data_IF_683297622678
#
_entry.id   IF_683297622678
#
_cell.length_a   1.000
_cell.length_b   1.000
_cell.length_c   1.000
_cell.angle_alpha   90.00
_cell.angle_beta   90.00
_cell.angle_gamma   90.00
#
_symmetry.space_group_name_H-M   'P 1'
#
loop_
_entity.id
_entity.type
_entity.pdbx_description
1 polymer ?
#
# COMPACT_ATOMS: atom_id res chain seq x y z
N UNK A 1 -25.85 25.29 -2.66
CA UNK A 1 -24.40 24.85 -3.00
C UNK A 1 -23.81 24.35 -1.67
N UNK A 2 -23.44 22.95 -1.40
CA UNK A 2 -23.00 22.58 -0.14
C UNK A 2 -21.80 23.66 0.05
N UNK A 3 -21.29 23.74 1.60
CA UNK A 3 -20.66 24.39 1.89
C UNK A 3 -19.42 23.37 2.13
N UNK A 4 -17.86 23.66 1.41
CA UNK A 4 -16.95 22.70 1.29
C UNK A 4 -16.34 22.97 3.02
N UNK A 5 -16.32 21.76 3.87
CA UNK A 5 -15.48 22.09 5.04
C UNK A 5 -13.70 22.19 5.04
N UNK A 6 -13.06 22.71 4.61
CA UNK A 6 -11.89 23.28 4.28
C UNK A 6 -11.29 24.10 5.67
N UNK A 7 -9.83 22.88 5.96
CA UNK A 7 -8.84 23.54 7.11
C UNK A 7 -8.64 24.41 6.45
N UNK A 8 -8.73 26.18 6.91
CA UNK A 8 -7.54 27.09 6.66
C UNK A 8 -6.72 27.79 7.23
N UNK A 9 -5.81 28.27 6.90
CA UNK A 9 -4.61 28.56 7.95
C UNK A 9 -3.95 29.52 7.54
N UNK A 10 -4.41 30.73 8.18
CA UNK A 10 -3.38 32.39 7.78
C UNK A 10 -1.82 32.14 8.54
N UNK A 11 -0.58 32.59 7.67
CA UNK A 11 0.30 32.64 7.73
C UNK A 11 0.67 33.80 9.08
N UNK A 12 0.25 34.87 8.72
CA UNK A 12 0.20 36.29 9.45
C UNK A 12 -0.15 36.62 10.73
N UNK A 13 -0.75 35.35 11.21
CA UNK A 13 -1.44 35.33 13.03
C UNK A 13 -0.60 34.28 13.97
N UNK A 14 0.77 34.10 13.34
CA UNK A 14 1.36 32.79 14.31
C UNK A 14 1.14 31.45 14.03
N UNK A 15 0.28 30.84 12.95
CA UNK A 15 0.24 29.78 12.89
C UNK A 15 0.95 28.57 12.90
N UNK A 16 2.13 28.59 13.22
CA UNK A 16 3.60 27.84 12.19
C UNK A 16 2.68 25.89 13.41
N UNK A 17 2.48 25.85 14.42
CA UNK A 17 1.85 24.80 14.77
C UNK A 17 1.04 23.81 14.00
N UNK A 18 0.18 24.52 13.42
CA UNK A 18 -0.81 23.95 12.61
C UNK A 18 0.22 23.38 10.88
N UNK A 19 1.09 24.62 10.70
CA UNK A 19 1.84 23.84 9.60
C UNK A 19 2.61 22.68 9.94
N UNK A 20 3.77 22.43 11.47
CA UNK A 20 4.26 21.63 11.60
C UNK A 20 3.14 20.02 11.94
N UNK A 21 2.12 20.49 12.48
CA UNK A 21 1.41 19.14 12.44
C UNK A 21 0.86 18.92 10.78
N UNK A 22 0.32 19.48 9.80
CA UNK A 22 0.83 19.14 8.47
C UNK A 22 2.16 18.85 8.07
N UNK A 23 3.01 18.92 7.82
CA UNK A 23 3.80 18.75 8.11
C UNK A 23 4.19 17.30 8.28
N UNK A 24 3.58 16.75 9.79
CA UNK A 24 3.92 15.64 10.40
C UNK A 24 3.23 14.91 9.59
N UNK A 25 1.58 14.66 9.23
CA UNK A 25 0.83 13.76 8.75
C UNK A 25 1.14 13.68 7.22
N UNK A 26 1.77 14.85 6.96
CA UNK A 26 2.31 14.71 5.14
C UNK A 26 3.54 13.88 5.12
N UNK A 27 4.64 13.62 6.43
CA UNK A 27 5.62 13.25 6.31
C UNK A 27 5.91 11.93 5.32
N UNK A 28 6.84 12.46 4.89
CA UNK A 28 7.25 10.76 3.79
C UNK A 28 8.01 9.52 4.85
N UNK A 29 7.92 9.65 6.27
CA UNK A 29 8.68 9.06 7.09
C UNK A 29 7.70 7.79 7.13
N UNK A 30 6.44 7.57 6.72
CA UNK A 30 6.17 6.40 6.37
C UNK A 30 5.06 5.22 7.81
N UNK A 31 5.34 6.32 8.67
CA UNK A 31 4.62 6.38 9.73
C UNK A 31 3.26 6.26 10.36
N UNK A 32 2.73 7.11 9.40
CA UNK A 32 1.63 7.41 9.38
C UNK A 32 0.15 5.87 8.83
N UNK A 33 -0.12 5.55 9.36
CA UNK A 33 -0.94 4.14 9.31
C UNK A 33 -1.99 4.10 9.21
N UNK A 34 -3.12 4.30 8.51
CA UNK A 34 -4.22 4.15 8.66
C UNK A 34 -5.19 3.09 9.84
N UNK A 35 -5.99 3.42 10.43
CA UNK A 35 -6.88 2.51 11.45
C UNK A 35 -6.79 0.86 10.73
N UNK A 36 -7.30 0.90 9.62
CA UNK A 36 -7.49 -0.38 9.09
C UNK A 36 -6.08 -1.45 8.82
N UNK A 37 -4.95 -0.28 8.17
CA UNK A 37 -3.67 -0.52 8.58
C UNK A 37 -3.09 -1.48 9.65
N UNK A 38 -3.26 -0.61 10.89
CA UNK A 38 -3.21 -0.81 12.37
C UNK A 38 -4.02 -2.21 12.74
N UNK A 39 -4.75 -2.51 12.05
CA UNK A 39 -6.00 -3.33 12.37
C UNK A 39 -5.26 -4.81 12.04
N UNK A 40 -5.49 -4.61 10.53
CA UNK A 40 -4.43 -5.96 9.65
C UNK A 40 -3.20 -5.96 10.25
N UNK A 41 -2.10 -5.28 10.66
CA UNK A 41 -0.97 -5.61 11.59
C UNK A 41 -1.27 -6.39 12.38
N UNK A 42 -2.27 -6.49 13.44
CA UNK A 42 -2.56 -6.87 14.77
C UNK A 42 -2.81 -8.05 14.19
N UNK A 43 -3.82 -8.16 13.32
CA UNK A 43 -4.28 -9.72 12.69
C UNK A 43 -3.53 -10.25 12.31
N UNK A 44 -2.23 -9.72 11.42
CA UNK A 44 -1.23 -10.63 10.97
C UNK A 44 -0.29 -10.96 11.92
N UNK A 45 0.58 -10.60 12.43
CA UNK A 45 1.45 -10.43 13.83
C UNK A 45 1.24 -10.77 15.35
N UNK A 46 -0.34 -10.72 15.40
CA UNK A 46 -0.58 -10.88 16.82
C UNK A 46 -0.28 -9.33 17.81
N UNK A 47 0.27 -8.85 17.43
CA UNK A 47 0.82 -7.62 18.17
C UNK A 47 0.71 -6.23 17.44
N UNK A 48 0.48 -4.90 17.32
CA UNK A 48 1.48 -4.04 17.31
C UNK A 48 2.29 -3.72 16.63
N UNK A 49 2.44 -3.39 15.11
CA UNK A 49 3.74 -3.31 14.45
C UNK A 49 4.25 -1.81 13.83
N UNK A 50 5.36 -1.54 13.79
CA UNK A 50 5.41 -0.35 13.10
C UNK A 50 5.39 -0.63 11.82
N UNK A 51 5.29 0.22 10.95
CA UNK A 51 5.61 0.14 9.33
C UNK A 51 6.88 -0.55 8.73
N UNK A 52 8.32 -0.06 9.68
CA UNK A 52 9.50 -0.97 9.39
C UNK A 52 9.49 -1.83 10.19
N UNK A 53 9.33 -2.36 11.39
CA UNK A 53 9.25 -3.69 12.06
C UNK A 53 8.46 -4.30 11.58
N UNK A 54 7.22 -4.43 10.45
CA UNK A 54 6.62 -5.26 9.49
C UNK A 54 7.26 -5.68 8.47
N UNK A 55 8.03 -4.72 8.02
CA UNK A 55 8.94 -5.10 6.57
C UNK A 55 10.02 -5.79 7.00
N UNK A 56 10.69 -5.69 7.97
CA UNK A 56 11.69 -6.22 9.02
C UNK A 56 10.93 -7.63 8.61
N UNK A 57 10.26 -8.05 9.34
CA UNK A 57 9.73 -9.13 9.36
C UNK A 57 9.30 -9.78 8.87
N UNK A 58 8.76 -9.33 7.30
CA UNK A 58 8.03 -9.85 6.21
C UNK A 58 9.51 -10.67 5.24
N UNK A 59 10.68 -9.44 5.49
CA UNK A 59 11.59 -9.87 4.51
C UNK A 59 12.59 -10.95 5.39
N UNK A 60 12.61 -10.75 6.88
CA UNK A 60 13.48 -12.10 7.30
C UNK A 60 12.22 -13.24 7.29
N UNK A 61 11.78 -13.35 7.19
CA UNK A 61 10.66 -14.37 7.09
C UNK A 61 10.83 -14.85 5.91
N UNK A 62 10.68 -14.06 4.45
CA UNK A 62 10.79 -14.72 3.67
C UNK A 62 12.30 -14.92 2.89
N UNK A 63 13.21 -14.61 3.77
CA UNK A 63 14.90 -15.05 3.16
C UNK A 63 15.15 -16.12 4.40
N UNK A 64 14.36 -16.41 4.89
CA UNK A 64 14.23 -17.99 5.84
C UNK A 64 13.58 -18.96 5.54
N UNK A 65 12.57 -18.67 5.12
CA UNK A 65 11.63 -19.72 4.82
C UNK A 65 11.42 -19.73 2.92
N UNK A 66 11.44 -18.67 2.54
CA UNK A 66 11.17 -18.56 1.18
C UNK A 66 9.87 -18.35 0.48
N UNK A 67 9.90 -19.14 0.08
CA UNK A 67 8.19 -19.19 -1.02
C UNK A 67 6.71 -19.61 0.34
N UNK A 68 7.42 -20.36 0.80
CA UNK A 68 5.99 -20.48 1.90
C UNK A 68 5.83 -19.51 2.54
N UNK A 69 6.42 -18.58 3.24
CA UNK A 69 6.46 -17.13 3.64
C UNK A 69 5.80 -16.22 3.18
N UNK A 70 6.41 -16.19 1.64
CA UNK A 70 5.64 -15.20 0.79
C UNK A 70 3.81 -15.86 0.57
N UNK A 71 3.55 -16.98 0.08
CA UNK A 71 2.45 -17.62 0.07
C UNK A 71 1.56 -17.11 1.56
N UNK A 72 1.95 -17.59 2.34
CA UNK A 72 1.62 -16.84 4.06
C UNK A 72 1.11 -15.60 3.96
N UNK A 73 2.27 -14.46 3.54
CA UNK A 73 1.55 -12.92 3.74
C UNK A 73 0.72 -12.63 2.68
N UNK A 74 0.41 -13.04 1.44
CA UNK A 74 -0.33 -13.11 0.20
C UNK A 74 -1.90 -13.18 1.00
N UNK A 75 -2.18 -14.86 1.42
CA UNK A 75 -3.52 -15.13 2.13
C UNK A 75 -3.90 -14.05 3.14
N UNK A 76 -2.45 -13.42 4.00
CA UNK A 76 -2.67 -12.55 5.09
C UNK A 76 -3.51 -10.97 4.64
N UNK A 77 -2.24 -10.63 3.83
CA UNK A 77 -2.28 -8.92 3.39
C UNK A 77 -3.40 -8.93 2.02
N UNK A 78 -3.48 -9.77 1.37
CA UNK A 78 -3.58 -9.52 0.18
C UNK A 78 -5.33 -10.55 -0.11
N UNK A 79 -5.33 -11.14 0.67
CA UNK A 79 -6.71 -12.14 0.74
C UNK A 79 -6.40 -13.15 -0.82
N UNK A 80 -5.25 -13.46 -1.49
CA UNK A 80 -5.29 -14.34 -2.49
C UNK A 80 -4.64 -15.40 -1.99
N UNK A 81 -5.35 -16.59 -1.86
CA UNK A 81 -5.27 -18.02 -1.86
C UNK A 81 -4.35 -18.80 -3.34
N UNK A 82 -2.80 -18.36 -3.30
CA UNK A 82 -2.65 -18.66 -4.55
C UNK A 82 -1.19 -20.13 -3.96
N UNK A 83 -1.26 -20.99 -4.95
CA UNK A 83 -0.11 -21.76 -4.73
C UNK A 83 1.39 -21.16 -5.61
N UNK A 84 1.98 -21.96 -5.45
CA UNK A 84 3.55 -21.42 -6.17
C UNK A 84 3.81 -21.56 -7.18
N UNK A 85 2.79 -22.24 -8.08
CA UNK A 85 2.92 -22.15 -9.49
C UNK A 85 1.77 -21.49 -10.06
N UNK A 86 1.34 -21.00 -9.27
CA UNK A 86 0.57 -19.16 -9.21
C UNK A 86 1.20 -17.99 -9.42
N UNK A 87 2.46 -18.33 -8.70
CA UNK A 87 2.96 -16.94 -8.42
C UNK A 87 3.30 -16.08 -9.60
N UNK A 88 3.42 -16.72 -11.12
CA UNK A 88 4.02 -16.46 -12.22
C UNK A 88 2.46 -15.99 -12.86
N UNK A 89 2.18 -14.85 -13.58
CA UNK A 89 0.85 -14.87 -14.58
C UNK A 89 1.70 -15.45 -15.73
N UNK A 90 0.69 -16.32 -16.14
CA UNK A 90 0.69 -17.01 -17.71
C UNK A 90 0.70 -15.78 -18.90
N UNK A 91 1.62 -15.88 -19.72
CA UNK A 91 1.38 -15.24 -20.90
C UNK A 91 0.39 -15.20 -21.56
N UNK A 92 -0.69 -16.30 -21.84
CA UNK A 92 -1.53 -16.20 -22.15
C UNK A 92 -2.89 -15.08 -21.83
N UNK A 93 -2.54 -15.18 -20.34
CA UNK A 93 -3.59 -13.90 -19.30
C UNK A 93 -3.04 -12.61 -19.34
N UNK A 94 -1.82 -12.71 -19.84
CA UNK A 94 -1.59 -11.57 -20.07
C UNK A 94 -2.01 -10.89 -21.43
N UNK A 95 -1.89 -11.73 -22.85
CA UNK A 95 -1.94 -11.72 -24.14
C UNK A 95 -3.54 -11.02 -24.00
N UNK A 96 -4.55 -11.73 -23.32
CA UNK A 96 -5.88 -11.93 -23.11
C UNK A 96 -6.46 -10.54 -22.23
N UNK A 97 -5.53 -9.96 -21.63
CA UNK A 97 -5.43 -8.60 -20.88
C UNK A 97 -5.16 -7.32 -21.37
N UNK A 98 -4.39 -7.72 -22.19
CA UNK A 98 -4.08 -6.66 -23.11
C UNK A 98 -5.05 -6.63 -24.42
N UNK A 99 -5.84 -7.28 -24.78
CA UNK A 99 -6.33 -7.55 -25.91
C UNK A 99 -8.14 -7.08 -25.43
N UNK A 100 -8.16 -7.53 -24.24
CA UNK A 100 -9.68 -6.63 -23.77
C UNK A 100 -9.64 -5.07 -23.25
N UNK A 101 -8.25 -4.37 -23.22
CA UNK A 101 -8.37 -3.13 -22.60
C UNK A 101 -8.44 -2.43 -23.53
N UNK A 102 -9.14 -0.92 -22.88
CA UNK A 102 -9.70 0.06 -23.99
C UNK A 102 -7.94 0.67 -25.25
N UNK A 103 -8.58 0.38 -26.65
CA UNK A 103 -7.47 0.92 -27.57
C UNK A 103 -6.94 2.17 -27.14
N UNK A 104 -7.44 3.12 -26.46
CA UNK A 104 -7.10 4.70 -26.54
C UNK A 104 -6.19 4.79 -25.67
N UNK A 105 -6.35 4.00 -24.12
CA UNK A 105 -5.73 4.18 -22.92
C UNK A 105 -4.26 3.30 -23.45
N UNK A 106 -4.36 1.80 -24.15
CA UNK A 106 -3.40 0.99 -25.09
C UNK A 106 -2.12 2.32 -25.69
N UNK A 107 -2.93 3.13 -26.49
CA UNK A 107 -2.49 3.95 -27.19
C UNK A 107 -1.95 5.28 -26.36
N UNK A 108 -2.33 5.12 -25.50
CA UNK A 108 -1.69 6.35 -24.69
C UNK A 108 -0.13 6.06 -23.74
N UNK A 109 -0.32 4.97 -23.39
CA UNK A 109 0.52 4.57 -22.43
C UNK A 109 1.86 4.47 -23.12
N UNK A 110 1.63 3.58 -24.02
CA UNK A 110 2.74 2.78 -25.65
C UNK A 110 3.27 4.56 -26.09
N UNK A 111 3.17 5.66 -25.84
CA UNK A 111 3.58 7.13 -25.72
C UNK A 111 4.59 7.53 -25.28
N UNK A 112 4.73 6.74 -24.20
CA UNK A 112 6.20 7.09 -22.97
C UNK A 112 6.96 6.13 -23.46
#
# INVERSE_FOLDING_TARGET
MSQLTIQRVDARTGNSEILDKLRDKLSPQGDVVSPRGRALTEEVFGKPLTPVEVVQTICDDVQRDGTPALLRYLKALDKADLTANQLRVPPGELNTAHAKANPELIASIGRI
#
